data_IF_762896085078
#
_entry.id   IF_762896085078
#
_cell.length_a   1.000
_cell.length_b   1.000
_cell.length_c   1.000
_cell.angle_alpha   90.00
_cell.angle_beta   90.00
_cell.angle_gamma   90.00
#
_symmetry.space_group_name_H-M   'P 1'
#
loop_
_entity.id
_entity.type
_entity.pdbx_description
1 polymer ?
#
# COMPACT_ATOMS: atom_id res chain seq x y z
N UNK A 1 -9.58 -3.72 -5.47
CA UNK A 1 -8.95 -2.56 -5.14
C UNK A 1 -10.66 -1.98 -4.53
N UNK A 2 -10.40 -1.10 -3.63
CA UNK A 2 -11.73 -0.61 -3.14
C UNK A 2 -12.31 0.84 -4.16
N UNK A 3 -13.35 1.40 -4.44
CA UNK A 3 -13.52 2.37 -5.22
C UNK A 3 -13.09 3.39 -4.61
N UNK A 4 -12.19 4.32 -5.51
CA UNK A 4 -11.57 5.41 -4.50
C UNK A 4 -12.57 6.70 -4.55
N UNK A 5 -13.68 6.46 -4.46
CA UNK A 5 -15.11 7.14 -4.15
C UNK A 5 -15.21 6.83 -2.81
N UNK A 6 -15.12 5.84 -2.18
CA UNK A 6 -15.23 5.26 -0.76
C UNK A 6 -14.61 6.06 -0.04
N UNK A 7 -13.44 6.80 -0.15
CA UNK A 7 -12.30 7.47 0.53
C UNK A 7 -13.38 8.57 0.71
N UNK A 8 -14.22 9.51 -0.31
CA UNK A 8 -13.94 10.63 0.05
C UNK A 8 -15.16 10.77 1.81
N UNK A 9 -15.77 9.49 2.08
CA UNK A 9 -16.65 9.15 3.20
C UNK A 9 -15.61 8.50 3.89
N UNK A 10 -14.50 8.56 3.87
CA UNK A 10 -13.48 7.59 5.37
C UNK A 10 -13.18 8.43 6.70
N UNK A 11 -14.31 7.71 7.48
CA UNK A 11 -14.33 8.38 8.82
C UNK A 11 -13.42 7.36 9.71
N UNK A 12 -12.55 7.66 9.70
CA UNK A 12 -11.50 6.43 10.72
C UNK A 12 -10.16 7.61 11.33
N UNK A 13 -10.14 7.19 12.74
CA UNK A 13 -9.51 8.26 13.76
C UNK A 13 -8.13 7.65 13.45
N UNK A 14 -7.12 7.33 12.52
CA UNK A 14 -5.79 6.69 12.21
C UNK A 14 -5.20 7.77 11.23
N UNK A 15 -6.12 7.85 10.38
CA UNK A 15 -5.44 8.74 9.70
C UNK A 15 -6.36 9.61 8.62
N UNK A 16 -5.97 11.00 8.47
CA UNK A 16 -7.05 11.90 7.69
C UNK A 16 -6.67 11.87 6.31
N UNK A 17 -7.49 11.77 5.09
CA UNK A 17 -7.37 11.94 4.13
C UNK A 17 -7.97 13.18 3.46
N UNK A 18 -7.04 13.83 2.38
CA UNK A 18 -7.30 15.07 1.91
C UNK A 18 -7.18 14.87 0.43
N UNK A 19 -8.13 15.63 -0.42
CA UNK A 19 -8.14 15.21 -1.92
C UNK A 19 -8.17 16.41 -2.91
N UNK A 20 -6.71 16.47 -2.65
CA UNK A 20 -5.90 17.65 -3.64
C UNK A 20 -6.39 18.18 -4.86
N UNK A 21 -7.00 16.93 -5.53
CA UNK A 21 -7.94 17.41 -6.95
C UNK A 21 -9.02 16.62 -7.38
N UNK A 22 -9.81 16.81 -8.49
CA UNK A 22 -11.23 15.84 -8.58
C UNK A 22 -10.25 14.19 -8.94
N UNK A 23 -11.21 13.20 -8.46
CA UNK A 23 -10.48 11.92 -8.70
C UNK A 23 -11.71 11.24 -8.71
N UNK A 24 -11.89 9.82 -9.89
CA UNK A 24 -12.60 8.60 -10.12
C UNK A 24 -12.56 8.12 -9.21
N UNK A 25 -13.98 6.99 -9.62
CA UNK A 25 -13.98 5.61 -8.92
C UNK A 25 -12.53 4.63 -8.93
N UNK A 26 -11.53 4.93 -10.07
CA UNK A 26 -10.70 3.99 -10.72
C UNK A 26 -9.29 4.80 -10.69
N UNK A 27 -9.14 6.35 -10.44
CA UNK A 27 -7.77 6.74 -10.65
C UNK A 27 -7.80 8.19 -9.33
N UNK A 28 -6.96 8.12 -8.78
CA UNK A 28 -7.12 9.35 -7.88
C UNK A 28 -5.83 10.11 -6.79
N UNK A 29 -5.72 10.78 -6.57
CA UNK A 29 -4.29 11.66 -5.64
C UNK A 29 -5.13 12.07 -4.34
N UNK A 30 -3.93 11.54 -2.99
CA UNK A 30 -4.53 11.24 -1.83
C UNK A 30 -2.82 12.18 -1.08
N UNK A 31 -3.59 13.03 -0.32
CA UNK A 31 -2.64 13.53 0.63
C UNK A 31 -3.09 12.57 1.89
N UNK A 32 -2.07 11.44 2.50
CA UNK A 32 -2.46 10.96 3.83
C UNK A 32 -1.62 11.15 4.74
N UNK A 33 -2.11 12.22 5.73
CA UNK A 33 -1.51 12.22 7.49
C UNK A 33 -1.65 11.24 8.04
N UNK A 34 -0.96 10.57 8.12
CA UNK A 34 -0.48 9.71 8.91
C UNK A 34 -0.44 9.63 10.26
N UNK A 35 -0.15 9.01 11.46
CA UNK A 35 -0.57 8.94 12.93
C UNK A 35 0.61 9.83 13.75
N UNK A 36 1.68 9.63 12.87
CA UNK A 36 3.19 10.81 13.50
C UNK A 36 3.08 12.04 12.66
N UNK A 37 1.37 12.79 12.27
CA UNK A 37 1.71 14.00 11.84
C UNK A 37 1.78 14.00 10.57
N UNK A 38 3.14 13.09 10.06
CA UNK A 38 4.05 13.33 8.78
C UNK A 38 2.60 12.78 7.61
N UNK A 39 2.98 13.62 6.55
CA UNK A 39 2.13 13.86 5.23
C UNK A 39 2.51 13.17 4.27
N UNK A 40 2.08 12.20 3.73
CA UNK A 40 2.50 11.19 2.57
C UNK A 40 1.88 11.75 1.35
N UNK A 41 2.14 11.69 0.15
CA UNK A 41 1.77 11.44 -1.07
C UNK A 41 1.48 10.20 -1.97
N UNK A 42 -0.21 10.22 -2.16
CA UNK A 42 -0.21 8.99 -2.53
C UNK A 42 -0.63 8.95 -4.13
N UNK A 43 -0.60 8.24 -4.94
CA UNK A 43 -1.51 8.05 -6.35
C UNK A 43 -2.27 6.50 -6.20
N UNK A 44 -3.18 6.57 -6.69
CA UNK A 44 -4.04 4.88 -6.93
C UNK A 44 -4.94 5.16 -7.95
N UNK A 45 -4.57 3.93 -8.35
CA UNK A 45 -5.10 3.38 -10.03
C UNK A 45 -5.81 2.36 -10.40
N UNK A 46 -6.89 2.22 -10.08
CA UNK A 46 -7.28 0.60 -10.76
C UNK A 46 -7.35 -0.35 -11.56
N UNK A 47 -6.69 0.59 -12.43
CA UNK A 47 -6.43 0.01 -13.69
C UNK A 47 -4.90 1.12 -14.38
N UNK A 48 -4.05 0.56 -14.32
CA UNK A 48 -2.54 1.57 -14.46
C UNK A 48 -2.32 1.34 -15.92
N UNK A 49 -2.58 2.39 -16.86
CA UNK A 49 -2.52 2.60 -18.10
C UNK A 49 -3.67 1.29 -18.82
N UNK A 50 -4.54 0.80 -18.40
CA UNK A 50 -5.41 -0.31 -18.86
C UNK A 50 -4.77 -1.37 -18.79
N UNK A 51 -3.47 -2.03 -18.50
CA UNK A 51 -2.63 -2.89 -18.31
C UNK A 51 -3.37 -4.34 -17.08
N UNK A 52 -4.46 -3.78 -16.58
CA UNK A 52 -5.03 -5.08 -15.81
C UNK A 52 -4.16 -5.35 -14.44
N UNK A 53 -4.00 -3.97 -13.92
CA UNK A 53 -2.79 -3.54 -12.67
C UNK A 53 -3.45 -2.30 -11.51
N UNK A 54 -3.71 -3.23 -10.73
CA UNK A 54 -4.21 -2.38 -9.53
C UNK A 54 -2.89 -1.45 -8.90
N UNK A 55 -3.14 -0.57 -8.25
CA UNK A 55 -1.66 0.19 -8.41
C UNK A 55 -1.60 1.09 -6.96
N UNK A 56 -1.05 1.18 -6.11
CA UNK A 56 -0.61 2.36 -5.04
C UNK A 56 0.41 2.68 -4.96
N UNK A 57 1.08 4.25 -5.21
CA UNK A 57 2.65 4.60 -5.45
C UNK A 57 2.18 5.59 -4.46
N UNK A 58 3.30 5.21 -3.33
CA UNK A 58 2.90 5.93 -2.09
C UNK A 58 4.25 6.61 -1.59
N UNK A 59 4.29 8.06 -0.74
CA UNK A 59 5.96 9.11 -1.12
C UNK A 59 5.70 9.99 -0.02
N UNK A 60 6.89 9.83 1.30
CA UNK A 60 7.47 10.78 1.80
C UNK A 60 8.19 11.38 1.25
N UNK A 61 8.75 12.89 1.89
CA UNK A 61 10.01 13.74 1.27
C UNK A 61 10.95 13.73 2.05
N UNK A 62 11.31 12.68 2.91
CA UNK A 62 12.32 12.61 3.15
C UNK A 62 13.35 10.90 4.25
N UNK A 63 11.89 10.27 3.86
CA UNK A 63 12.42 8.71 4.41
C UNK A 63 11.62 7.87 3.54
N UNK A 64 11.91 6.32 3.46
CA UNK A 64 10.84 5.73 3.14
C UNK A 64 9.65 5.44 3.88
N UNK A 65 8.30 4.46 3.82
CA UNK A 65 7.42 4.59 4.57
C UNK A 65 8.06 3.43 5.71
N UNK A 66 7.28 3.72 6.97
CA UNK A 66 7.16 2.20 7.31
C UNK A 66 6.91 0.78 7.23
N UNK A 67 6.72 -0.45 7.80
CA UNK A 67 5.89 -1.32 7.56
C UNK A 67 4.55 -1.37 8.51
N UNK A 68 4.42 -0.93 9.16
CA UNK A 68 3.21 -0.24 10.00
C UNK A 68 2.39 0.82 9.11
N UNK A 69 3.13 2.11 8.28
CA UNK A 69 2.40 2.65 7.63
C UNK A 69 2.30 2.24 6.45
N UNK A 70 2.64 1.42 5.82
CA UNK A 70 2.42 0.99 4.55
C UNK A 70 1.24 -0.50 4.77
N UNK A 71 1.18 -1.13 5.88
CA UNK A 71 -0.14 -1.61 6.36
C UNK A 71 -1.09 -0.62 6.32
N UNK A 72 -1.12 0.82 7.25
CA UNK A 72 -1.91 1.84 6.79
C UNK A 72 -2.31 2.05 5.33
N UNK A 73 -1.64 2.17 4.41
CA UNK A 73 -2.10 2.44 3.01
C UNK A 73 -2.68 1.23 2.48
N UNK A 74 -2.31 0.10 2.37
CA UNK A 74 -2.69 -1.36 2.25
C UNK A 74 -4.21 -1.00 2.51
N UNK A 75 -4.69 -1.32 3.94
CA UNK A 75 -6.11 -1.05 4.44
C UNK A 75 -6.79 -0.36 4.20
N UNK A 76 -6.42 1.10 3.29
CA UNK A 76 -7.16 2.59 2.25
C UNK A 76 -7.42 2.26 1.58
N UNK A 77 -6.74 1.09 0.58
CA UNK A 77 -7.23 1.08 -0.68
C UNK A 77 -7.63 -0.04 -1.33
N UNK A 78 -7.03 -0.88 -0.54
CA UNK A 78 -7.42 -2.48 -0.76
C UNK A 78 -8.06 -3.16 0.86
N UNK A 79 -8.70 -4.31 0.22
CA UNK A 79 -9.94 -5.15 1.07
C UNK A 79 -9.01 -6.12 1.76
N UNK A 80 -9.77 -6.08 3.23
CA UNK A 80 -8.96 -7.04 3.54
C UNK A 80 -8.22 -8.55 3.40
N UNK A 81 -8.95 -8.94 2.35
CA UNK A 81 -9.23 -9.99 2.06
C UNK A 81 -8.06 -10.43 0.55
N UNK A 82 -7.85 -9.35 0.33
CA UNK A 82 -7.47 -9.08 -1.03
C UNK A 82 -5.51 -9.09 -0.66
N UNK A 83 -5.07 -10.31 -1.32
CA UNK A 83 -3.69 -10.15 -1.55
C UNK A 83 -2.97 -8.86 -2.55
N UNK A 84 -2.27 -7.86 -2.08
CA UNK A 84 -1.10 -7.08 -2.80
C UNK A 84 -0.28 -7.63 -2.42
N UNK A 85 0.80 -6.92 -3.39
CA UNK A 85 2.38 -7.24 -3.07
C UNK A 85 3.38 -5.78 -3.19
N UNK A 86 4.53 -5.75 -2.49
CA UNK A 86 5.67 -5.06 -2.82
C UNK A 86 6.44 -5.54 -3.31
N UNK A 87 6.77 -5.72 -4.60
CA UNK A 87 8.25 -6.14 -5.22
C UNK A 87 9.13 -5.51 -5.60
N UNK A 88 10.79 -5.87 -5.92
CA UNK A 88 12.25 -5.40 -6.13
C UNK A 88 12.09 -6.32 -7.92
N UNK A 89 11.79 -5.31 -8.81
CA UNK A 89 12.32 -5.55 -9.81
C UNK A 89 13.79 -6.11 -9.97
N UNK A 90 13.94 -6.30 -10.93
CA UNK A 90 15.36 -6.20 -11.75
C UNK A 90 16.46 -5.18 -11.78
N UNK A 91 16.81 -4.71 -11.31
CA UNK A 91 17.61 -3.13 -11.36
C UNK A 91 17.72 -2.82 -12.84
N UNK A 92 18.04 -3.14 -13.71
CA UNK A 92 17.88 -3.12 -15.13
C UNK A 92 16.59 -2.33 -15.68
N UNK A 93 15.05 -2.55 -14.47
CA UNK A 93 14.05 -1.79 -14.66
C UNK A 93 13.50 -1.46 -13.69
N UNK A 94 14.47 -0.28 -13.29
CA UNK A 94 14.48 0.43 -12.13
C UNK A 94 13.98 1.62 -12.94
N UNK A 95 13.09 2.39 -12.90
CA UNK A 95 12.41 3.73 -13.18
C UNK A 95 12.58 4.72 -12.05
N UNK A 96 13.59 5.24 -12.03
CA UNK A 96 13.57 6.19 -10.37
C UNK A 96 13.22 7.06 -10.66
N UNK A 97 11.49 6.87 -9.75
CA UNK A 97 10.66 8.61 -10.16
C UNK A 97 10.76 9.03 -8.82
N UNK A 98 11.01 8.60 -7.71
CA UNK A 98 11.06 9.11 -6.68
C UNK A 98 12.14 8.53 -5.72
N UNK A 99 12.96 9.11 -4.49
CA UNK A 99 13.47 8.45 -4.03
C UNK A 99 13.28 7.43 -2.73
N UNK A 100 12.01 7.84 -1.91
CA UNK A 100 11.45 6.86 -1.02
C UNK A 100 9.89 6.61 -1.33
N UNK A 101 9.57 6.16 -2.95
CA UNK A 101 8.20 6.35 -3.37
C UNK A 101 8.68 4.53 -3.36
N UNK A 102 7.21 3.72 -2.43
CA UNK A 102 7.06 2.89 -1.95
C UNK A 102 5.67 2.32 -3.29
N UNK A 103 5.67 1.24 -3.88
CA UNK A 103 4.33 0.53 -4.52
C UNK A 103 4.04 -0.79 -4.09
N UNK A 104 2.34 -0.53 -4.10
CA UNK A 104 2.06 -1.78 -4.07
C UNK A 104 1.10 -2.26 -5.14
N UNK A 105 1.18 -3.36 -5.58
CA UNK A 105 0.74 -4.13 -6.82
C UNK A 105 -0.42 -5.05 -6.67
N UNK A 106 -1.29 -4.67 -7.16
CA UNK A 106 -2.35 -6.25 -7.78
C UNK A 106 -2.92 -6.53 -9.31
N UNK A 107 -2.25 -7.78 -9.77
CA UNK A 107 -3.19 -7.82 -10.99
C UNK A 107 -4.42 -8.19 -10.78
N UNK A 108 -5.06 -7.85 -11.96
CA UNK A 108 -7.00 -7.98 -11.61
C UNK A 108 -6.87 -9.40 -12.15
N UNK A 109 -6.45 -10.38 -13.10
CA UNK A 109 -6.73 -11.72 -13.41
C UNK A 109 -5.96 -12.97 -13.13
N UNK A 110 -4.82 -12.48 -12.36
CA UNK A 110 -3.78 -13.02 -12.21
C UNK A 110 -3.47 -13.77 -10.62
N UNK A 111 -4.08 -14.50 -10.04
CA UNK A 111 -3.76 -14.78 -8.61
C UNK A 111 -1.79 -14.86 -8.11
N UNK A 112 -2.19 -13.85 -6.98
CA UNK A 112 -0.83 -13.56 -6.59
C UNK A 112 -0.20 -14.74 -5.77
N UNK A 113 0.72 -15.55 -6.19
CA UNK A 113 1.02 -16.92 -5.47
C UNK A 113 1.61 -16.63 -4.08
N UNK A 114 1.19 -16.86 -3.21
CA UNK A 114 1.37 -17.13 -1.44
C UNK A 114 2.31 -18.13 -1.54
N UNK A 115 3.15 -17.80 -0.73
CA UNK A 115 4.06 -18.98 0.37
C UNK A 115 3.26 -20.18 0.49
N UNK A 116 3.74 -21.21 0.97
CA UNK A 116 2.93 -21.93 1.59
C UNK A 116 2.36 -21.48 2.70
N UNK A 117 1.17 -21.73 3.27
CA UNK A 117 0.91 -21.09 4.82
C UNK A 117 1.52 -20.94 6.08
N UNK A 118 2.16 -21.96 6.36
CA UNK A 118 2.82 -22.03 7.37
C UNK A 118 4.50 -20.94 7.18
N UNK A 119 4.63 -20.30 6.07
CA UNK A 119 5.53 -19.49 5.94
C UNK A 119 5.79 -17.81 5.80
N UNK A 120 4.21 -17.90 5.72
CA UNK A 120 3.44 -16.84 5.04
C UNK A 120 3.66 -15.48 6.60
N UNK A 121 3.40 -16.09 7.88
CA UNK A 121 3.38 -15.24 8.85
C UNK A 121 3.98 -15.77 10.05
N UNK A 122 4.69 -16.60 10.10
CA UNK A 122 5.85 -17.28 10.51
C UNK A 122 5.40 -18.70 10.84
N UNK A 123 6.20 -19.31 11.66
CA UNK A 123 6.34 -20.90 12.06
C UNK A 123 4.72 -20.98 13.18
N UNK A 124 3.57 -21.33 12.54
CA UNK A 124 2.29 -22.12 13.70
C UNK A 124 2.74 -22.13 14.81
N UNK A 125 2.53 -21.61 15.82
CA UNK A 125 2.36 -21.80 17.57
C UNK A 125 3.46 -21.17 17.93
N UNK A 126 4.70 -20.09 17.58
CA UNK A 126 5.46 -19.46 18.42
C UNK A 126 5.09 -18.42 18.62
N UNK A 127 5.16 -18.14 19.81
CA UNK A 127 4.72 -17.51 21.26
C UNK A 127 5.34 -15.94 20.47
N UNK A 128 4.63 -14.80 20.47
CA UNK A 128 5.07 -13.42 20.60
C UNK A 128 6.11 -12.69 21.11
N UNK A 129 6.40 -13.51 22.14
CA UNK A 129 7.77 -12.96 22.52
C UNK A 129 9.16 -13.37 22.80
N UNK A 130 8.93 -14.25 21.58
CA UNK A 130 10.63 -15.10 20.70
C UNK A 130 10.72 -13.71 19.75
N UNK A 131 9.74 -12.53 19.37
CA UNK A 131 10.16 -11.95 17.92
C UNK A 131 10.65 -10.77 18.92
N UNK A 132 10.56 -10.13 20.23
CA UNK A 132 10.94 -9.14 20.80
C UNK A 132 12.31 -8.91 21.59
N UNK A 133 12.78 -9.90 21.56
CA UNK A 133 14.13 -10.19 22.25
C UNK A 133 15.51 -10.37 21.10
N UNK A 134 15.44 -9.05 20.28
CA UNK A 134 17.13 -8.61 19.37
C UNK A 134 16.48 -7.17 18.87
N UNK A 135 16.89 -6.59 19.03
CA UNK A 135 16.89 -5.17 19.25
C UNK A 135 17.47 -4.40 20.59
#
# INVERSE_FOLDING_TARGET
MRNLLELDNYEGDKVKIDIPSPHSSNYGKFEITLPSGEICSVTADNDIFGKGWEHVSVSLSNRCLTWDEMCIIKDLFFYDYEVAMQLHPAKENYINISPYCLHIWKPKNVEIPLPPKGLVIGIPDMPDEAFRKQN
#
